data_IF_484276428417
#
_entry.id   IF_484276428417
#
_cell.length_a   1.000
_cell.length_b   1.000
_cell.length_c   1.000
_cell.angle_alpha   90.00
_cell.angle_beta   90.00
_cell.angle_gamma   90.00
#
_symmetry.space_group_name_H-M   'P 1'
#
loop_
_entity.id
_entity.type
_entity.pdbx_description
1 polymer ?
#
# COMPACT_ATOMS: atom_id res chain seq x y z
N UNK A 1 -14.89 -17.39 -19.94
CA UNK A 1 -13.73 -18.62 -20.86
C UNK A 1 -13.16 -17.96 -21.72
N UNK A 2 -12.41 -16.49 -21.21
CA UNK A 2 -11.68 -15.73 -22.45
C UNK A 2 -10.41 -17.02 -22.81
N UNK A 3 -10.39 -17.27 -24.22
CA UNK A 3 -9.46 -18.40 -24.99
C UNK A 3 -8.37 -17.73 -24.43
N UNK A 4 -7.47 -17.95 -23.95
CA UNK A 4 -6.33 -17.27 -23.93
C UNK A 4 -5.63 -18.41 -22.48
N UNK A 5 -4.60 -19.58 -22.86
CA UNK A 5 -4.07 -20.62 -22.68
C UNK A 5 -2.53 -19.98 -21.76
N UNK A 6 -2.06 -20.01 -21.02
CA UNK A 6 -0.63 -20.12 -20.54
C UNK A 6 -0.15 -20.38 -19.17
N UNK A 7 1.10 -20.56 -18.37
CA UNK A 7 1.82 -21.06 -17.27
C UNK A 7 2.50 -19.60 -17.05
N UNK A 8 1.76 -19.23 -15.28
CA UNK A 8 2.43 -17.97 -14.38
C UNK A 8 3.32 -18.71 -13.63
N UNK A 9 4.21 -18.51 -13.76
CA UNK A 9 5.87 -18.92 -12.38
C UNK A 9 5.97 -17.50 -11.74
N UNK A 10 6.50 -18.10 -10.66
CA UNK A 10 7.47 -17.38 -10.03
C UNK A 10 8.02 -17.86 -9.18
N UNK A 11 9.84 -17.35 -9.97
CA UNK A 11 10.85 -17.56 -9.70
C UNK A 11 10.98 -19.08 -9.77
N UNK A 12 10.57 -19.39 -11.30
CA UNK A 12 10.95 -20.45 -12.29
C UNK A 12 9.43 -21.64 -11.75
N UNK A 13 8.62 -21.24 -10.48
CA UNK A 13 7.69 -22.15 -9.77
C UNK A 13 6.38 -22.16 -10.79
N UNK A 14 5.56 -22.86 -10.67
CA UNK A 14 3.99 -22.87 -10.46
C UNK A 14 2.90 -22.02 -9.73
N UNK A 15 2.91 -20.65 -10.32
CA UNK A 15 2.20 -20.18 -9.44
C UNK A 15 1.04 -20.41 -8.73
N UNK A 16 1.39 -20.21 -7.07
CA UNK A 16 0.15 -20.56 -6.26
C UNK A 16 -0.71 -19.51 -6.05
N UNK A 17 -1.91 -19.48 -6.97
CA UNK A 17 -2.91 -18.07 -6.60
C UNK A 17 -2.85 -17.56 -5.01
N UNK A 18 -3.13 -18.47 -4.38
CA UNK A 18 -3.58 -18.15 -2.90
C UNK A 18 -2.45 -17.57 -2.21
N UNK A 19 -1.07 -18.15 -2.48
CA UNK A 19 -0.07 -17.42 -1.83
C UNK A 19 0.60 -15.99 -2.54
N UNK A 20 0.43 -15.90 -3.74
CA UNK A 20 0.63 -14.91 -4.62
C UNK A 20 0.17 -13.87 -4.35
N UNK A 21 -1.33 -13.71 -3.78
CA UNK A 21 -2.20 -13.14 -3.74
C UNK A 21 -2.15 -12.23 -2.64
N UNK A 22 -1.40 -12.94 -1.91
CA UNK A 22 -1.22 -12.34 -0.17
C UNK A 22 0.13 -11.67 -0.46
N UNK A 23 1.52 -11.81 -1.24
CA UNK A 23 2.37 -11.26 -1.57
C UNK A 23 2.82 -10.70 -3.01
N UNK A 24 1.43 -10.25 -3.37
CA UNK A 24 1.67 -9.32 -4.45
C UNK A 24 0.76 -7.60 -4.18
N UNK A 25 0.84 -6.74 -4.65
CA UNK A 25 -0.67 -5.73 -5.03
C UNK A 25 -0.57 -5.27 -6.09
N UNK A 26 -1.54 -4.49 -6.74
CA UNK A 26 -2.09 -4.08 -7.72
C UNK A 26 -2.51 -2.33 -7.51
N UNK A 27 -1.47 -1.17 -7.60
CA UNK A 27 -2.21 -0.06 -8.02
C UNK A 27 -3.22 0.44 -9.24
N UNK A 28 -3.95 0.69 -8.80
CA UNK A 28 -5.01 0.89 -9.93
C UNK A 28 -4.39 2.56 -10.41
N UNK A 29 -5.11 2.93 -11.78
CA UNK A 29 -4.98 4.59 -11.75
C UNK A 29 -5.52 5.32 -11.05
N UNK A 30 -7.15 4.98 -10.96
CA UNK A 30 -7.52 6.11 -10.32
C UNK A 30 -7.21 5.74 -8.78
N UNK A 31 -7.30 6.89 -7.89
CA UNK A 31 -6.67 6.58 -6.24
C UNK A 31 -8.25 7.34 -5.66
N UNK A 32 -8.46 5.87 -4.73
CA UNK A 32 -9.79 5.95 -4.01
C UNK A 32 -9.23 6.01 -2.28
N UNK A 33 -9.00 7.69 -2.32
CA UNK A 33 -8.80 8.09 -1.12
C UNK A 33 -9.98 8.40 -0.18
N UNK A 34 -9.71 8.57 1.21
CA UNK A 34 -10.79 9.34 1.96
C UNK A 34 -10.25 10.62 2.60
N UNK A 35 -11.12 11.47 1.63
CA UNK A 35 -11.23 13.02 1.60
C UNK A 35 -10.47 13.46 3.02
N UNK A 36 -11.41 13.07 4.06
CA UNK A 36 -11.23 13.60 4.98
C UNK A 36 -10.10 13.70 6.41
N UNK A 37 -9.75 12.39 5.94
CA UNK A 37 -8.55 12.29 6.38
C UNK A 37 -7.20 12.77 6.17
N UNK A 38 -6.66 13.08 7.17
CA UNK A 38 -4.66 13.59 7.28
C UNK A 38 -4.03 12.17 6.35
N UNK A 39 -3.04 12.38 5.96
CA UNK A 39 -1.50 11.26 5.26
C UNK A 39 -1.79 10.69 6.20
N UNK A 40 -1.70 11.33 7.50
CA UNK A 40 -0.71 10.29 8.74
C UNK A 40 -1.91 8.93 9.36
N UNK A 41 -3.37 9.80 9.06
CA UNK A 41 -4.12 9.17 9.87
C UNK A 41 -4.51 8.07 8.99
N UNK A 42 -4.66 8.13 7.38
CA UNK A 42 -4.83 7.35 6.79
C UNK A 42 -4.04 6.09 6.66
N UNK A 43 -2.98 6.62 6.58
CA UNK A 43 -1.21 5.57 6.68
C UNK A 43 -1.56 4.87 8.27
N UNK A 44 -2.28 5.35 9.74
CA UNK A 44 -2.13 4.91 10.70
C UNK A 44 -3.17 3.85 10.54
N UNK A 45 -4.80 4.21 10.25
CA UNK A 45 -5.26 3.15 9.81
C UNK A 45 -5.28 2.52 9.44
N UNK A 46 -4.93 2.26 8.07
CA UNK A 46 -4.27 1.36 7.06
C UNK A 46 -3.21 0.35 8.01
N UNK A 47 -2.36 0.73 8.50
CA UNK A 47 -1.26 -0.04 9.35
C UNK A 47 -2.15 -0.81 10.70
N UNK A 48 -2.72 -0.41 11.33
CA UNK A 48 -3.69 -1.23 12.45
C UNK A 48 -4.39 -1.89 11.71
N UNK A 49 -5.41 -1.73 10.81
CA UNK A 49 -5.74 -2.71 10.23
C UNK A 49 -5.18 -4.03 9.38
N UNK A 50 -4.25 -3.75 8.68
CA UNK A 50 -3.12 -4.41 8.44
C UNK A 50 -2.42 -5.43 9.26
N UNK A 51 -1.95 -5.25 10.37
CA UNK A 51 -0.79 -6.18 11.07
C UNK A 51 -2.02 -7.27 12.11
N UNK A 52 -1.23 -8.31 12.08
CA UNK A 52 -1.91 -9.20 12.64
C UNK A 52 -2.28 -9.18 14.20
N UNK A 53 -2.97 -10.19 14.50
CA UNK A 53 -3.59 -10.37 15.87
C UNK A 53 -2.77 -10.66 16.66
N UNK A 54 -1.25 -10.95 16.68
CA UNK A 54 -0.26 -11.47 17.27
C UNK A 54 0.39 -10.86 18.25
N UNK A 55 0.34 -9.23 17.73
CA UNK A 55 0.79 -8.17 18.74
C UNK A 55 -0.26 -7.31 19.84
N UNK A 56 0.63 -6.92 20.63
CA UNK A 56 -0.11 -6.62 21.59
C UNK A 56 -0.87 -5.06 21.55
N UNK A 57 -1.50 -4.25 21.80
CA UNK A 57 -2.00 -2.83 20.88
C UNK A 57 -0.88 -1.79 21.09
N UNK A 58 0.36 -2.28 22.24
CA UNK A 58 1.26 -1.25 22.29
C UNK A 58 1.98 -1.49 21.69
N UNK A 59 2.50 -2.81 20.86
CA UNK A 59 3.35 -2.80 20.16
C UNK A 59 2.87 -2.73 18.72
N UNK A 60 1.82 -2.81 18.14
CA UNK A 60 0.98 -2.39 17.02
C UNK A 60 1.39 -1.27 16.99
N UNK A 61 0.77 0.03 17.74
CA UNK A 61 0.95 1.11 18.00
C UNK A 61 2.61 1.87 17.57
N UNK A 62 3.77 1.30 18.22
CA UNK A 62 4.97 1.52 17.75
C UNK A 62 5.16 1.20 16.65
N UNK A 63 5.05 0.22 16.11
CA UNK A 63 5.54 -0.41 15.16
C UNK A 63 4.92 0.34 13.81
N UNK A 64 3.51 0.22 13.97
CA UNK A 64 2.98 1.11 13.16
C UNK A 64 3.42 2.70 12.92
N UNK A 65 3.70 3.59 14.11
CA UNK A 65 4.47 4.85 14.04
C UNK A 65 5.94 4.44 13.65
N UNK A 66 6.06 3.41 13.51
CA UNK A 66 7.87 3.52 12.96
C UNK A 66 7.72 3.21 11.33
N UNK A 67 6.93 2.15 11.19
CA UNK A 67 6.50 2.02 9.36
C UNK A 67 6.00 2.84 8.50
N UNK A 68 5.25 3.77 9.27
CA UNK A 68 4.43 4.42 8.54
C UNK A 68 5.29 5.46 8.42
N UNK A 69 6.42 6.09 9.37
CA UNK A 69 7.30 7.51 9.20
C UNK A 69 8.17 6.83 8.43
N UNK A 70 8.62 5.64 8.09
CA UNK A 70 9.78 5.37 7.24
C UNK A 70 9.34 5.22 5.76
N UNK A 71 8.05 4.74 5.39
CA UNK A 71 7.79 4.82 4.09
C UNK A 71 7.40 6.69 4.02
N UNK A 72 6.44 7.60 4.84
CA UNK A 72 6.56 8.61 4.18
C UNK A 72 7.68 8.98 3.90
N UNK A 73 8.80 9.11 4.84
CA UNK A 73 10.40 9.33 4.14
C UNK A 73 10.25 9.11 2.49
N UNK A 74 10.57 7.92 2.43
CA UNK A 74 10.90 7.04 1.37
C UNK A 74 9.99 8.02 0.60
N UNK A 75 8.37 8.19 0.59
CA UNK A 75 8.34 8.62 -0.82
C UNK A 75 8.02 10.44 -0.83
N UNK A 76 8.60 10.84 -0.18
CA UNK A 76 8.90 12.29 -0.01
C UNK A 76 7.24 12.86 0.12
N UNK A 77 6.43 12.49 1.28
CA UNK A 77 5.41 12.78 1.66
C UNK A 77 5.14 12.96 2.99
N UNK A 78 6.68 12.77 4.25
CA UNK A 78 6.71 13.44 5.19
C UNK A 78 6.14 14.97 5.95
N UNK A 79 6.56 15.58 4.91
CA UNK A 79 6.17 17.06 5.03
C UNK A 79 4.47 17.25 5.15
N UNK A 80 3.81 16.37 4.66
CA UNK A 80 2.37 16.76 3.99
C UNK A 80 1.59 15.65 5.29
N UNK A 81 2.16 14.82 5.73
CA UNK A 81 1.31 13.72 7.32
C UNK A 81 0.40 14.58 7.38
N UNK A 82 0.04 15.80 7.89
CA UNK A 82 -0.85 16.41 8.66
C UNK A 82 -2.03 17.39 7.60
N UNK A 83 -1.81 17.05 6.00
CA UNK A 83 -2.50 17.78 5.21
C UNK A 83 -3.85 16.47 5.02
N UNK A 84 -4.49 16.98 4.81
CA UNK A 84 -5.94 16.37 4.02
C UNK A 84 -5.74 15.69 3.07
N UNK A 85 -6.03 14.44 3.04
CA UNK A 85 -5.90 13.51 1.21
C UNK A 85 -6.70 14.34 -0.08
N UNK A 86 -7.57 14.96 0.86
CA UNK A 86 -8.68 15.92 -0.77
C UNK A 86 -7.62 17.53 -1.05
N UNK A 87 -6.39 17.55 -0.26
CA UNK A 87 -5.76 18.55 -0.31
C UNK A 87 -4.42 18.39 -1.21
N UNK A 88 -4.29 17.22 -1.32
CA UNK A 88 -2.68 16.52 -2.25
C UNK A 88 -3.17 16.76 -3.55
N UNK A 89 -2.13 16.98 -4.65
CA UNK A 89 -2.05 17.00 -5.96
C UNK A 89 -2.04 15.36 -6.56
N UNK A 90 -2.27 15.36 -7.64
CA UNK A 90 -2.58 14.16 -8.22
C UNK A 90 -1.37 13.12 -8.02
N UNK A 91 -0.12 13.63 -8.23
CA UNK A 91 1.03 12.93 -7.84
C UNK A 91 0.88 12.49 -6.36
N UNK A 92 0.80 13.19 -5.78
CA UNK A 92 0.90 13.01 -4.34
C UNK A 92 0.23 12.07 -3.57
N UNK A 93 -1.38 12.18 -4.31
CA UNK A 93 -2.37 10.97 -3.98
C UNK A 93 -2.16 9.58 -4.58
N UNK A 94 -1.46 9.41 -6.28
CA UNK A 94 -0.75 8.61 -6.16
C UNK A 94 0.34 7.78 -5.38
N UNK A 95 1.48 8.55 -5.01
CA UNK A 95 2.65 8.46 -3.47
C UNK A 95 1.67 7.79 -2.59
N UNK A 96 0.57 8.63 -2.37
CA UNK A 96 0.04 8.29 -0.67
C UNK A 96 -1.00 6.62 -1.27
N UNK A 97 -1.28 6.26 -2.44
CA UNK A 97 -2.09 5.22 -2.78
C UNK A 97 -0.99 4.16 -2.42
N UNK A 98 0.40 4.42 -3.29
CA UNK A 98 1.38 3.54 -3.20
C UNK A 98 1.72 2.78 -1.47
N UNK A 99 2.25 4.35 -0.95
CA UNK A 99 2.38 4.30 0.49
C UNK A 99 1.54 3.06 1.36
N UNK A 100 -0.14 3.27 0.97
CA UNK A 100 -0.75 2.90 1.72
C UNK A 100 -0.53 0.94 1.33
N UNK A 101 -0.40 0.86 0.31
CA UNK A 101 0.21 -0.99 0.04
C UNK A 101 1.87 -1.15 0.31
N UNK A 102 2.22 -0.21 0.10
CA UNK A 102 4.05 -0.69 0.86
C UNK A 102 3.51 -1.23 2.47
N UNK A 103 2.49 -0.73 3.02
CA UNK A 103 2.56 -1.32 4.56
C UNK A 103 2.12 -2.79 4.59
N UNK A 104 1.75 -3.52 3.43
CA UNK A 104 2.03 -4.80 3.68
C UNK A 104 3.38 -5.71 3.01
N UNK A 105 4.38 -4.90 2.96
CA UNK A 105 5.69 -5.23 2.56
C UNK A 105 5.18 -6.31 1.63
N UNK A 106 4.84 -5.87 0.05
CA UNK A 106 4.64 -7.09 -0.49
C UNK A 106 5.89 -7.53 -1.72
N UNK A 107 6.18 -8.58 -1.70
CA UNK A 107 7.76 -8.87 -2.75
C UNK A 107 7.22 -8.43 -3.92
N UNK A 108 5.71 -8.49 -4.50
CA UNK A 108 5.86 -7.74 -6.34
C UNK A 108 4.83 -6.82 -5.90
N UNK A 109 4.57 -5.54 -7.03
CA UNK A 109 4.04 -4.62 -6.70
C UNK A 109 3.65 -4.57 -8.38
N UNK A 110 2.14 -4.06 -9.07
CA UNK A 110 1.96 -4.09 -10.33
C UNK A 110 1.51 -2.22 -10.19
N UNK A 111 1.59 -2.05 -11.59
CA UNK A 111 1.06 -0.83 -11.62
C UNK A 111 0.49 -0.02 -12.72
N UNK A 112 -0.89 0.34 -12.80
CA UNK A 112 -1.23 0.49 -13.72
C UNK A 112 -1.23 2.20 -14.44
N UNK A 113 -0.52 2.15 -15.20
CA UNK A 113 -0.22 3.35 -15.77
C UNK A 113 0.58 4.62 -15.41
N UNK A 114 1.57 4.09 -14.20
CA UNK A 114 1.79 4.32 -13.09
C UNK A 114 2.52 6.51 -13.38
N UNK A 115 2.45 6.74 -14.50
CA UNK A 115 3.07 8.12 -15.33
C UNK A 115 2.45 9.04 -15.98
N UNK A 116 1.17 8.30 -16.18
CA UNK A 116 -0.36 9.64 -16.67
C UNK A 116 -0.42 10.44 -15.72
#
# INVERSE_FOLDING_TARGET
NTGVTGQRLINDEIRNENTFRKRSCYIMQDDNLQPLLTVQEAMSIAGHLKMSSKYTNKEKQARVKYDVKEILESISLWEHRKSRTSALSGGQKKRLSIALELLKNPQVMFFDEPTR
#
